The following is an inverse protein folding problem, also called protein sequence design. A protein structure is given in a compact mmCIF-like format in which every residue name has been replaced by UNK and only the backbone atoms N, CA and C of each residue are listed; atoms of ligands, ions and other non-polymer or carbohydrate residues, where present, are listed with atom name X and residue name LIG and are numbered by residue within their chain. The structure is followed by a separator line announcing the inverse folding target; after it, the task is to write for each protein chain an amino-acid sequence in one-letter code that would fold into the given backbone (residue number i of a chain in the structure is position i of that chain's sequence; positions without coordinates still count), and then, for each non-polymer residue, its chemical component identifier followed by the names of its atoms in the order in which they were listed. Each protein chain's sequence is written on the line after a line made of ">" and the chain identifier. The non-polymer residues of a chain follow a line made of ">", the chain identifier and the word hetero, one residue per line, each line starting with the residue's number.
data_IF_508078566051
#
_entry.id   IF_508078566051
#
_cell.length_a   1.000
_cell.length_b   1.000
_cell.length_c   1.000
_cell.angle_alpha   90.00
_cell.angle_beta   90.00
_cell.angle_gamma   90.00
#
_symmetry.space_group_name_H-M   'P 1'
#
loop_
_entity.id
_entity.type
_entity.pdbx_description
1 polymer ?
#
# COMPACT_ATOMS: atom_id res chain seq x y z
N UNK A 1 -9.15 -1.94 -10.66
CA UNK A 1 -7.77 -2.09 -10.17
C UNK A 1 -7.35 -3.17 -9.39
N UNK A 2 -6.46 -4.16 -9.91
CA UNK A 2 -5.91 -5.11 -9.60
C UNK A 2 -5.81 -5.62 -8.09
N UNK A 3 -5.40 -5.01 -7.19
CA UNK A 3 -5.47 -4.88 -5.49
C UNK A 3 -6.90 -5.02 -5.02
N UNK A 4 -7.75 -4.10 -5.48
CA UNK A 4 -8.93 -3.76 -5.21
C UNK A 4 -9.61 -5.17 -5.15
N UNK A 5 -9.75 -5.85 -6.75
CA UNK A 5 -10.14 -6.73 -6.66
C UNK A 5 -9.72 -8.30 -5.85
N UNK A 6 -7.97 -8.44 -5.55
CA UNK A 6 -7.82 -9.21 -4.62
C UNK A 6 -8.00 -9.37 -3.21
N UNK A 7 -8.58 -8.39 -2.74
CA UNK A 7 -8.97 -7.77 -1.73
C UNK A 7 -10.20 -8.11 -1.73
N UNK A 8 -10.96 -7.78 -2.51
CA UNK A 8 -12.62 -8.22 -2.82
C UNK A 8 -12.22 -10.46 -2.82
N UNK A 9 -11.92 -10.61 -3.72
CA UNK A 9 -11.00 -12.12 -3.50
C UNK A 9 -11.26 -12.50 -2.28
N UNK A 10 -10.18 -12.35 -2.03
CA UNK A 10 -9.71 -12.14 -0.33
C UNK A 10 -10.95 -12.42 0.92
N UNK A 11 -11.84 -11.04 0.77
CA UNK A 11 -12.83 -11.06 1.67
C UNK A 11 -14.05 -12.19 1.58
N UNK A 12 -14.44 -12.56 -0.38
CA UNK A 12 -15.14 -13.82 -0.72
C UNK A 12 -14.58 -15.23 0.48
N UNK A 13 -13.09 -15.50 -0.46
CA UNK A 13 -12.63 -16.52 0.66
C UNK A 13 -12.86 -16.83 2.31
N UNK A 14 -13.05 -15.43 3.11
CA UNK A 14 -12.91 -15.12 3.87
C UNK A 14 -14.08 -16.45 4.58
N UNK A 15 -15.63 -16.00 3.76
CA UNK A 15 -16.64 -16.42 4.00
C UNK A 15 -16.62 -18.45 4.07
N UNK A 16 -15.92 -18.46 3.64
CA UNK A 16 -15.76 -20.02 3.51
C UNK A 16 -14.88 -20.93 4.27
N UNK A 17 -15.30 -22.08 4.72
CA UNK A 17 -14.40 -22.79 5.15
C UNK A 17 -13.17 -23.81 4.89
N UNK A 18 -12.59 -23.43 3.64
CA UNK A 18 -11.59 -23.71 3.21
C UNK A 18 -10.32 -22.93 3.52
N UNK A 19 -9.19 -23.16 4.29
CA UNK A 19 -8.53 -22.50 5.14
C UNK A 19 -7.20 -22.53 4.25
N UNK A 20 -6.72 -23.29 3.49
CA UNK A 20 -5.90 -23.07 1.88
C UNK A 20 -6.08 -21.95 1.53
N UNK A 21 -7.66 -22.03 0.68
CA UNK A 21 -7.78 -20.91 0.20
C UNK A 21 -7.99 -19.58 0.39
N UNK A 22 -8.22 -19.40 1.67
CA UNK A 22 -8.35 -17.93 2.94
C UNK A 22 -6.61 -18.04 2.44
N UNK A 23 -5.56 -18.62 3.17
CA UNK A 23 -4.69 -17.93 3.12
C UNK A 23 -3.74 -17.83 1.76
N UNK A 24 -3.93 -18.62 0.60
CA UNK A 24 -3.58 -17.94 -0.65
C UNK A 24 -4.48 -16.68 -1.00
N UNK A 25 -5.56 -16.44 -0.95
CA UNK A 25 -5.79 -15.18 -1.16
C UNK A 25 -5.73 -13.97 -0.61
N UNK A 26 -5.13 -14.06 0.82
CA UNK A 26 -4.85 -13.49 1.78
C UNK A 26 -3.41 -13.18 1.65
N UNK A 27 -2.99 -14.14 1.37
CA UNK A 27 -0.78 -13.28 0.56
C UNK A 27 -1.24 -12.64 -1.00
N UNK A 28 -2.62 -13.12 -1.77
CA UNK A 28 -2.26 -12.26 -3.19
C UNK A 28 -2.57 -10.97 -2.57
N UNK A 29 -3.52 -10.66 -1.65
CA UNK A 29 -4.14 -9.76 -1.56
C UNK A 29 -3.14 -8.35 -0.54
N UNK A 30 -1.98 -9.27 0.34
CA UNK A 30 -1.23 -8.37 0.61
C UNK A 30 -0.08 -8.07 -0.37
N UNK A 31 0.09 -8.89 -1.35
CA UNK A 31 1.00 -8.37 -2.07
C UNK A 31 0.86 -7.10 -3.29
N UNK A 32 -0.25 -7.34 -3.52
CA UNK A 32 -0.78 -6.73 -4.55
C UNK A 32 -1.02 -5.20 -4.55
N UNK A 33 -1.94 -5.54 -2.96
CA UNK A 33 -1.67 -3.86 -1.89
C UNK A 33 -0.54 -3.21 -1.80
N UNK A 34 0.44 -4.33 -1.38
CA UNK A 34 1.80 -3.66 -1.42
C UNK A 34 2.49 -2.80 -2.10
N UNK A 35 2.20 -3.57 -3.74
CA UNK A 35 2.49 -2.88 -4.67
C UNK A 35 1.87 -1.81 -5.41
N UNK A 36 0.59 -1.72 -4.80
CA UNK A 36 -0.11 -0.30 -5.32
C UNK A 36 0.23 0.71 -4.03
N UNK A 37 0.95 0.30 -2.78
CA UNK A 37 1.47 1.22 -2.28
C UNK A 37 2.93 1.97 -2.30
N UNK A 38 3.76 1.21 -2.87
CA UNK A 38 4.97 0.71 -3.25
C UNK A 38 4.33 2.89 -4.71
N UNK A 39 4.12 2.16 -5.71
CA UNK A 39 3.49 3.06 -6.26
C UNK A 39 2.89 4.25 -6.20
N UNK A 40 2.15 4.13 -5.17
CA UNK A 40 1.39 5.41 -5.04
C UNK A 40 2.51 6.45 -4.44
N UNK A 41 3.27 5.58 -3.28
CA UNK A 41 4.01 6.82 -2.72
C UNK A 41 4.81 7.76 -3.14
N UNK A 42 5.75 7.06 -4.51
CA UNK A 42 6.29 7.74 -5.28
C UNK A 42 5.17 9.24 -6.07
N UNK A 43 4.04 8.42 -6.60
CA UNK A 43 3.87 8.59 -8.35
C UNK A 43 2.64 10.10 -7.46
N UNK A 44 2.30 10.01 -5.88
CA UNK A 44 1.15 10.65 -5.70
C UNK A 44 1.93 12.25 -5.48
N UNK A 45 2.91 12.25 -4.25
CA UNK A 45 3.80 13.27 -4.30
C UNK A 45 4.41 14.15 -5.20
N UNK A 46 4.65 13.19 -6.29
CA UNK A 46 5.46 13.65 -7.55
C UNK A 46 4.35 14.67 -8.55
N UNK A 47 3.16 13.94 -8.53
CA UNK A 47 1.61 14.62 -9.09
C UNK A 47 1.14 15.76 -8.66
N UNK A 48 1.66 15.84 -7.30
CA UNK A 48 1.00 16.81 -6.47
C UNK A 48 1.93 17.96 -7.23
N UNK A 49 3.00 17.46 -6.99
CA UNK A 49 4.47 18.95 -7.19
C UNK A 49 4.10 19.00 -8.68
N UNK A 50 3.99 18.33 -9.90
CA UNK A 50 4.16 18.56 -10.76
C UNK A 50 2.54 19.16 -11.62
N UNK A 51 1.91 19.53 -10.92
CA UNK A 51 0.37 19.96 -10.37
C UNK A 51 0.44 21.17 -10.87
N UNK A 52 2.10 21.92 -10.25
CA UNK A 52 2.21 23.59 -10.15
C UNK A 52 2.63 23.97 -11.98
N UNK A 53 3.82 22.82 -12.19
CA UNK A 53 3.66 22.95 -13.43
C UNK A 53 3.01 23.50 -15.03
N UNK A 54 1.92 23.10 -14.23
CA UNK A 54 0.72 23.19 -15.47
C UNK A 54 0.16 24.95 -15.17
N UNK A 55 0.03 24.86 -14.16
CA UNK A 55 -1.07 26.47 -12.70
C UNK A 55 0.11 27.33 -13.18
N UNK A 56 1.30 27.40 -13.42
CA UNK A 56 1.96 28.07 -12.70
C UNK A 56 2.02 28.85 -11.40
N UNK A 57 2.44 30.33 -11.33
CA UNK A 57 2.15 30.95 -9.89
C UNK A 57 0.74 31.32 -9.13
N UNK A 58 -0.19 31.18 -10.39
CA UNK A 58 -1.50 31.37 -9.99
C UNK A 58 -1.85 29.95 -9.10
N UNK A 59 -1.32 28.73 -9.34
CA UNK A 59 -1.92 27.72 -8.47
C UNK A 59 -1.44 27.56 -6.68
N UNK A 60 -0.45 28.62 -6.55
CA UNK A 60 0.37 28.78 -5.06
C UNK A 60 -0.49 29.48 -4.46
N UNK A 61 -1.86 30.08 -4.73
CA UNK A 61 -2.65 30.63 -4.22
C UNK A 61 -3.39 29.90 -2.57
N UNK A 62 -3.20 30.04 -1.52
CA UNK A 62 -3.59 29.92 -0.69
C UNK A 62 -4.76 29.30 -0.40
N UNK A 63 -5.94 30.32 -1.29
CA UNK A 63 -7.38 30.13 -1.12
C UNK A 63 -7.81 28.62 -1.51
N UNK A 64 -6.44 28.18 -2.78
CA UNK A 64 -7.00 27.20 -3.29
C UNK A 64 -6.28 26.43 -2.59
N UNK A 65 -5.05 25.93 -2.13
CA UNK A 65 -4.21 25.22 -0.64
C UNK A 65 -4.20 24.06 -1.63
N UNK A 66 -3.52 23.81 -2.86
CA UNK A 66 -3.06 22.54 -3.68
C UNK A 66 -2.01 22.09 -2.97
N UNK A 67 -1.12 22.71 -2.52
CA UNK A 67 -0.04 21.96 -1.68
C UNK A 67 -0.46 20.77 -0.33
N UNK A 68 -1.68 20.95 -0.09
CA UNK A 68 -2.15 19.83 1.01
C UNK A 68 -2.17 18.33 -0.10
N UNK A 69 -2.25 18.08 -0.83
CA UNK A 69 -2.52 17.14 -1.39
C UNK A 69 -0.93 16.19 -1.74
N UNK A 70 0.05 17.19 -1.51
CA UNK A 70 1.55 16.82 -1.76
C UNK A 70 1.64 16.69 -0.42
N UNK A 71 1.47 17.28 0.96
CA UNK A 71 1.37 17.44 2.49
C UNK A 71 0.99 16.12 3.03
N UNK A 72 -0.43 15.70 2.11
CA UNK A 72 -1.13 14.68 3.10
C UNK A 72 -0.71 13.26 2.07
N UNK A 73 -0.09 13.33 1.42
CA UNK A 73 0.24 12.01 0.50
C UNK A 73 1.93 11.63 1.19
N UNK A 74 2.57 12.66 1.72
CA UNK A 74 4.26 12.41 2.03
C UNK A 74 3.71 11.67 3.24
N UNK A 75 2.70 12.72 4.27
CA UNK A 75 2.73 12.02 5.59
C UNK A 75 2.00 10.61 5.53
N UNK A 76 1.09 10.14 4.62
CA UNK A 76 0.98 8.86 4.72
C UNK A 76 1.51 8.00 4.10
N UNK A 77 2.75 8.42 3.13
CA UNK A 77 3.82 7.89 2.67
C UNK A 77 4.69 7.68 3.48
N UNK A 78 5.10 8.24 4.84
CA UNK A 78 6.21 8.15 5.32
C UNK A 78 5.95 7.31 6.55
N UNK A 79 4.59 7.15 6.64
CA UNK A 79 4.54 6.20 7.99
C UNK A 79 4.95 4.66 7.82
N UNK A 80 5.39 3.83 6.57
CA UNK A 80 5.55 2.90 6.63
C UNK A 80 6.47 2.77 5.28
N UNK A 81 7.92 2.21 5.78
CA UNK A 81 9.08 2.17 4.86
C UNK A 81 8.92 1.57 3.93
N UNK A 82 8.36 2.10 2.63
CA UNK A 82 8.41 1.68 1.60
C UNK A 82 9.05 0.55 1.09
N UNK A 83 10.60 0.83 1.68
CA UNK A 83 11.58 -0.04 0.91
C UNK A 83 11.31 -1.41 1.69
N UNK A 84 10.60 -2.15 3.01
CA UNK A 84 10.33 -3.17 3.46
C UNK A 84 9.20 -3.99 2.55
N UNK A 85 8.14 -3.28 1.96
CA UNK A 85 7.05 -3.58 1.29
C UNK A 85 8.14 -3.86 -0.23
N UNK A 86 8.58 -2.83 -0.51
CA UNK A 86 9.51 -3.82 -2.10
C UNK A 86 9.99 -5.21 -1.86
N UNK A 87 10.79 -5.37 -0.88
CA UNK A 87 11.55 -6.41 -0.25
C UNK A 87 10.86 -7.18 -0.64
N UNK A 88 9.64 -7.39 0.47
CA UNK A 88 8.62 -8.38 0.27
C UNK A 88 8.65 -8.85 -0.53
N UNK A 89 7.91 -7.62 -1.83
CA UNK A 89 7.03 -7.90 -3.11
C UNK A 89 7.91 -8.82 -3.86
N UNK A 90 9.28 -8.33 -3.61
CA UNK A 90 10.39 -8.64 -4.30
C UNK A 90 10.78 -10.31 -4.19
N UNK A 91 10.92 -10.67 -2.84
CA UNK A 91 11.05 -12.61 -2.23
C UNK A 91 9.89 -12.95 -2.54
N UNK A 92 8.40 -12.56 -2.93
CA UNK A 92 7.14 -13.29 -3.39
C UNK A 92 7.63 -13.63 -4.94
N UNK A 93 7.92 -12.81 -5.45
CA UNK A 93 7.72 -12.49 -7.12
C UNK A 93 8.88 -13.58 -7.24
N UNK A 94 10.05 -13.53 -6.78
CA UNK A 94 11.68 -13.71 -7.07
C UNK A 94 11.37 -15.42 -6.68
N UNK A 95 11.64 -15.42 -5.43
CA UNK A 95 11.93 -16.82 -4.59
C UNK A 95 10.88 -17.59 -4.06
N UNK A 96 9.07 -17.38 -4.31
CA UNK A 96 8.11 -18.14 -3.61
C UNK A 96 7.61 -17.57 -1.92
N UNK A 97 8.48 -16.98 -1.55
CA UNK A 97 8.37 -16.72 -0.26
C UNK A 97 7.08 -15.57 0.52
N UNK A 98 5.96 -17.08 0.92
CA UNK A 98 5.24 -16.59 1.79
C UNK A 98 5.36 -15.16 1.89
N UNK A 99 4.86 -13.99 1.43
CA UNK A 99 4.59 -12.31 2.12
C UNK A 99 4.53 -12.43 3.51
N UNK A 100 5.56 -11.42 4.47
CA UNK A 100 5.17 -10.79 5.52
C UNK A 100 4.28 -10.20 5.72
N UNK A 101 3.58 -10.17 6.27
CA UNK A 101 2.45 -9.22 6.88
C UNK A 101 3.25 -8.07 8.05
N UNK A 102 3.86 -7.05 7.16
CA UNK A 102 4.68 -6.50 7.43
C UNK A 102 3.75 -5.18 8.81
N UNK A 103 2.30 -4.93 8.69
CA UNK A 103 1.96 -4.22 10.29
C UNK A 103 1.55 -5.28 10.94
N UNK A 104 1.29 -6.34 10.90
CA UNK A 104 1.59 -7.07 12.29
C UNK A 104 2.88 -7.29 13.38
N UNK A 105 3.95 -6.84 12.55
CA UNK A 105 5.30 -6.73 13.69
C UNK A 105 4.86 -4.99 14.11
N UNK A 106 4.88 -5.73 16.00
CA UNK A 106 4.75 -4.82 16.71
C UNK A 106 3.47 -4.94 17.84
N UNK A 107 2.17 -6.11 17.14
CA UNK A 107 1.14 -7.00 17.63
C UNK A 107 2.14 -7.72 18.43
N UNK A 108 2.66 -7.58 19.47
CA UNK A 108 3.12 -9.12 19.97
C UNK A 108 2.75 -10.09 19.97
N UNK A 109 3.54 -11.56 19.67
CA UNK A 109 2.57 -12.46 20.21
C UNK A 109 1.99 -12.10 21.48
N UNK A 110 0.75 -12.90 21.63
CA UNK A 110 0.34 -13.45 22.88
C UNK A 110 0.69 -14.66 22.87
N UNK A 111 1.92 -15.17 23.54
CA UNK A 111 2.54 -16.24 23.69
C UNK A 111 1.21 -16.74 24.62
N UNK A 112 0.35 -17.66 24.17
CA UNK A 112 -0.34 -18.38 25.14
C UNK A 112 0.52 -19.70 25.94
N UNK A 113 0.14 -18.98 27.12
CA UNK A 113 0.96 -19.57 28.20
C UNK A 113 0.64 -20.82 28.74
#
# INVERSE_FOLDING_TARGET
>A
MQAAESLQQAYVAHVSDDEALIARRNQLAEVEAAQAQVIASDWIPRAATELFNALGASGTRTRLALDRHWRNARTVASHNPVIYKARNIGNWLVNGEAPTFIWQIGNGEKTAG
#
